data_IF_986984669303
#
_entry.id   IF_986984669303
#
_cell.length_a   1.000
_cell.length_b   1.000
_cell.length_c   1.000
_cell.angle_alpha   90.00
_cell.angle_beta   90.00
_cell.angle_gamma   90.00
#
_symmetry.space_group_name_H-M   'P 1'
#
loop_
_entity.id
_entity.type
_entity.pdbx_description
1 polymer ?
#
# COMPACT_ATOMS: atom_id res chain seq x y z
N UNK A 1 -18.79 16.72 1.35
CA UNK A 1 -20.05 15.71 2.23
C UNK A 1 -20.04 14.74 1.61
N UNK A 2 -19.79 14.61 -0.12
CA UNK A 2 -20.41 13.85 -1.14
C UNK A 2 -19.31 12.76 -1.34
N UNK A 3 -17.84 13.39 -1.28
CA UNK A 3 -16.57 12.21 -1.17
C UNK A 3 -16.52 11.71 0.04
N UNK A 4 -16.69 11.83 1.08
CA UNK A 4 -16.61 10.61 2.36
C UNK A 4 -17.59 10.22 2.32
N UNK A 5 -19.32 10.33 1.94
CA UNK A 5 -20.63 9.22 1.99
C UNK A 5 -19.70 8.48 0.67
N UNK A 6 -18.98 8.33 -0.59
CA UNK A 6 -18.93 7.87 -1.73
C UNK A 6 -17.60 6.76 -0.62
N UNK A 7 -16.79 7.51 -0.42
CA UNK A 7 -15.30 6.44 0.52
C UNK A 7 -16.14 5.71 1.40
N UNK A 8 -16.67 6.10 2.43
CA UNK A 8 -17.39 5.26 2.97
C UNK A 8 -18.33 3.87 2.49
N UNK A 9 -19.22 4.53 1.52
CA UNK A 9 -20.33 3.22 0.62
C UNK A 9 -19.55 2.08 0.08
N UNK A 10 -18.15 2.75 -0.82
CA UNK A 10 -17.15 1.59 -1.06
C UNK A 10 -16.28 0.78 -0.14
N UNK A 11 -16.03 1.31 1.25
CA UNK A 11 -15.53 0.76 2.69
C UNK A 11 -16.27 -0.35 2.89
N UNK A 12 -17.62 0.15 2.99
CA UNK A 12 -18.77 -0.89 3.62
C UNK A 12 -18.86 -2.38 2.51
N UNK A 13 -18.94 -2.12 1.50
CA UNK A 13 -19.10 -2.93 0.33
C UNK A 13 -17.63 -3.73 0.25
N UNK A 14 -16.79 -3.38 0.19
CA UNK A 14 -15.34 -3.77 0.22
C UNK A 14 -14.84 -4.73 0.99
N UNK A 15 -15.01 -4.10 2.19
CA UNK A 15 -15.59 -4.95 4.14
C UNK A 15 -16.75 -6.12 3.49
N UNK A 16 -17.71 -6.27 3.33
CA UNK A 16 -18.56 -6.55 3.25
C UNK A 16 -18.36 -7.81 2.27
N UNK A 17 -17.55 -7.67 1.46
CA UNK A 17 -16.84 -8.80 0.53
C UNK A 17 -15.71 -9.67 1.07
N UNK A 18 -14.80 -8.82 1.59
CA UNK A 18 -13.70 -9.24 2.49
C UNK A 18 -14.33 -10.76 3.77
N UNK A 19 -15.28 -10.05 4.36
CA UNK A 19 -15.80 -10.76 5.10
C UNK A 19 -16.64 -11.89 4.99
N UNK A 20 -17.26 -12.11 4.02
CA UNK A 20 -17.74 -13.27 3.03
C UNK A 20 -17.04 -14.17 2.74
N UNK A 21 -15.48 -13.57 2.12
CA UNK A 21 -14.54 -14.39 1.76
C UNK A 21 -13.01 -14.34 1.92
N UNK A 22 -12.78 -15.10 3.32
CA UNK A 22 -11.96 -14.36 4.58
C UNK A 22 -10.57 -14.59 3.62
N UNK A 23 -10.67 -15.32 2.32
CA UNK A 23 -9.02 -15.61 1.45
C UNK A 23 -8.83 -14.23 0.92
N UNK A 24 -9.55 -13.66 1.21
CA UNK A 24 -9.10 -11.77 0.66
C UNK A 24 -8.37 -10.68 1.15
N UNK A 25 -8.69 -11.55 2.54
CA UNK A 25 -7.81 -10.73 3.53
C UNK A 25 -6.64 -11.44 3.93
N UNK A 26 -6.73 -12.52 3.50
CA UNK A 26 -5.09 -13.13 4.18
C UNK A 26 -4.00 -13.26 3.42
N UNK A 27 -3.89 -12.25 1.82
CA UNK A 27 -2.25 -11.70 1.64
C UNK A 27 -1.93 -10.51 2.33
N UNK A 28 -3.10 -9.97 2.78
CA UNK A 28 -2.88 -8.22 3.28
C UNK A 28 -2.23 -8.66 4.74
N UNK A 29 -2.74 -10.09 5.20
CA UNK A 29 -2.09 -10.27 6.92
C UNK A 29 -0.69 -10.53 6.49
N UNK A 30 -0.91 -11.48 5.68
CA UNK A 30 1.03 -12.10 5.29
C UNK A 30 1.48 -11.26 4.65
N UNK A 31 1.19 -9.78 4.27
CA UNK A 31 2.38 -9.08 3.43
C UNK A 31 3.02 -8.42 4.99
N UNK A 32 1.92 -8.00 5.92
CA UNK A 32 2.21 -7.46 7.41
C UNK A 32 3.34 -8.21 8.17
N UNK A 33 3.08 -9.39 8.27
CA UNK A 33 4.12 -10.56 8.90
C UNK A 33 5.33 -10.75 8.29
N UNK A 34 5.23 -11.04 7.23
CA UNK A 34 6.73 -11.18 6.04
C UNK A 34 7.00 -9.69 6.24
N UNK A 35 6.44 -8.87 5.87
CA UNK A 35 7.07 -7.41 6.04
C UNK A 35 7.85 -7.30 6.94
N UNK A 36 6.78 -7.20 8.78
CA UNK A 36 7.72 -6.81 9.81
C UNK A 36 9.17 -8.38 9.90
N UNK A 37 9.13 -9.22 9.71
CA UNK A 37 9.43 -9.92 9.70
C UNK A 37 11.03 -9.79 8.65
N UNK A 38 10.87 -9.38 8.20
CA UNK A 38 11.69 -8.99 7.15
C UNK A 38 12.39 -7.72 6.70
N UNK A 39 11.68 -6.32 7.51
CA UNK A 39 12.42 -5.10 8.41
C UNK A 39 13.22 -5.95 9.73
N UNK A 40 12.78 -6.42 10.69
CA UNK A 40 13.92 -7.26 11.70
C UNK A 40 15.06 -7.66 11.40
N UNK A 41 14.55 -8.40 10.78
CA UNK A 41 15.95 -9.03 9.88
C UNK A 41 17.05 -8.38 8.82
N UNK A 42 16.02 -7.33 8.40
CA UNK A 42 17.31 -6.30 7.17
C UNK A 42 17.53 -5.59 8.14
N UNK A 43 16.88 -5.05 9.60
CA UNK A 43 17.71 -3.52 10.52
C UNK A 43 18.87 -4.21 10.68
N UNK A 44 18.84 -5.92 10.87
CA UNK A 44 19.76 -6.42 11.79
C UNK A 44 21.72 -6.08 11.27
N UNK A 45 21.44 -6.38 9.98
CA UNK A 45 22.91 -5.78 9.68
C UNK A 45 23.38 -4.44 9.27
N UNK A 46 22.20 -3.38 9.09
CA UNK A 46 22.28 -2.41 8.80
C UNK A 46 22.85 -1.53 10.06
N UNK A 47 22.59 -1.83 11.60
CA UNK A 47 22.83 -1.22 12.62
C UNK A 47 24.18 -1.80 13.13
N UNK A 48 24.36 -3.36 12.63
CA UNK A 48 25.88 -3.76 12.70
C UNK A 48 26.89 -3.03 11.59
N UNK A 49 26.57 -3.36 10.31
CA UNK A 49 27.48 -1.72 10.02
C UNK A 49 27.92 -0.37 10.27
N UNK A 50 26.67 0.09 10.58
CA UNK A 50 26.41 1.43 11.35
C UNK A 50 27.47 1.60 12.59
N UNK A 51 27.74 0.38 13.48
CA UNK A 51 28.18 0.41 14.86
C UNK A 51 29.76 0.42 14.62
N UNK A 52 30.00 -0.55 12.98
CA UNK A 52 31.63 -1.21 13.14
C UNK A 52 32.26 0.11 12.14
N UNK A 53 31.42 0.62 10.95
CA UNK A 53 31.74 1.38 10.31
C UNK A 53 31.23 2.69 10.41
N UNK A 54 30.19 3.43 10.97
CA UNK A 54 29.50 4.23 10.64
C UNK A 54 30.33 5.76 10.84
N UNK A 55 31.51 6.05 11.31
CA UNK A 55 32.37 7.25 11.12
C UNK A 55 33.34 7.47 9.74
N UNK A 56 33.07 6.38 8.89
CA UNK A 56 34.13 6.24 7.72
C UNK A 56 33.07 6.44 6.87
N UNK A 57 33.56 6.88 5.44
CA UNK A 57 33.17 7.00 4.71
C UNK A 57 32.60 5.87 3.58
N UNK A 58 33.57 4.82 3.97
CA UNK A 58 33.07 3.26 3.59
C UNK A 58 31.85 2.84 4.14
N UNK A 59 32.04 2.82 5.93
CA UNK A 59 30.70 2.60 6.06
C UNK A 59 29.27 3.49 5.88
N UNK A 60 29.55 4.66 5.61
CA UNK A 60 27.65 5.47 5.22
C UNK A 60 27.62 4.90 3.49
N UNK A 61 28.52 4.85 2.87
CA UNK A 61 27.80 3.57 1.77
C UNK A 61 27.22 2.32 1.72
N UNK A 62 28.06 1.64 2.38
CA UNK A 62 27.42 0.24 3.14
C UNK A 62 26.38 0.43 3.71
N UNK A 63 25.96 1.23 4.69
CA UNK A 63 25.12 1.10 5.27
C UNK A 63 23.72 1.76 4.26
N UNK A 64 24.33 2.85 3.78
CA UNK A 64 23.21 3.11 2.56
C UNK A 64 22.33 2.00 1.57
N UNK A 65 23.54 1.07 1.03
CA UNK A 65 23.41 0.18 0.02
C UNK A 65 22.73 -0.79 0.66
N UNK A 66 22.68 -1.62 2.58
CA UNK A 66 22.04 -2.60 2.93
C UNK A 66 20.66 -1.35 3.07
N UNK A 67 20.62 0.13 3.16
CA UNK A 67 19.25 0.24 3.36
C UNK A 67 18.54 0.53 2.17
N UNK A 68 19.25 0.79 1.26
CA UNK A 68 18.53 0.30 -0.58
C UNK A 68 18.27 -1.30 -1.11
N UNK A 69 19.02 -2.16 -0.12
CA UNK A 69 18.26 -3.26 -0.90
C UNK A 69 17.58 -3.78 0.35
N UNK A 70 17.32 -3.09 1.62
CA UNK A 70 16.07 -3.79 2.64
C UNK A 70 14.63 -2.44 2.35
N UNK A 71 15.03 -1.61 1.83
CA UNK A 71 14.02 -0.78 0.84
C UNK A 71 13.27 -1.97 -0.64
N UNK A 72 14.53 -2.51 -1.24
CA UNK A 72 14.27 -2.92 -2.45
C UNK A 72 13.03 -4.45 -2.01
N UNK A 73 13.71 -5.01 -1.25
CA UNK A 73 13.03 -6.35 -0.91
C UNK A 73 11.75 -6.12 -0.43
N UNK A 74 11.20 -5.12 0.82
CA UNK A 74 9.98 -4.41 1.19
C UNK A 74 9.06 -4.15 -0.47
N UNK A 75 9.64 -3.73 -1.14
CA UNK A 75 8.50 -3.48 -1.98
C UNK A 75 8.57 -4.58 -2.66
N UNK A 76 9.41 -5.67 -3.19
CA UNK A 76 9.07 -7.20 -3.47
C UNK A 76 8.05 -7.56 -2.87
N UNK A 77 8.05 -7.30 -1.34
CA UNK A 77 7.26 -8.46 -0.76
C UNK A 77 6.00 -7.85 -0.87
N UNK A 78 5.72 -6.47 -1.22
CA UNK A 78 4.22 -5.57 -0.54
C UNK A 78 3.81 -5.96 -2.37
N UNK A 79 4.33 -5.88 -3.13
CA UNK A 79 3.87 -6.47 -4.03
C UNK A 79 3.79 -7.49 -4.63
N UNK A 80 4.12 -8.17 -4.02
CA UNK A 80 3.80 -10.02 -4.65
C UNK A 80 2.36 -10.15 -3.92
N UNK A 81 2.38 -9.78 -2.40
CA UNK A 81 1.11 -9.50 -1.49
C UNK A 81 -0.53 -8.74 -2.13
N UNK A 82 0.14 -7.62 -2.48
CA UNK A 82 -0.90 -6.56 -3.32
C UNK A 82 -1.05 -7.29 -4.52
N UNK A 83 -0.75 -7.99 -5.75
CA UNK A 83 -0.66 -8.72 -6.55
C UNK A 83 -1.62 -10.01 -6.58
N UNK A 84 -1.25 -10.80 -5.36
CA UNK A 84 -1.96 -11.68 -4.92
C UNK A 84 -3.76 -11.23 -4.44
N UNK A 85 -3.84 -9.90 -3.67
CA UNK A 85 -5.06 -9.71 -3.36
C UNK A 85 -6.15 -8.90 -4.27
N UNK A 86 -5.43 -8.24 -5.48
CA UNK A 86 -6.11 -7.95 -6.89
C UNK A 86 -6.63 -9.25 -7.56
N UNK A 87 -5.57 -10.31 -7.66
CA UNK A 87 -6.22 -11.33 -8.50
C UNK A 87 -7.29 -12.47 -7.74
N UNK A 88 -6.98 -12.16 -6.24
CA UNK A 88 -8.27 -13.26 -5.55
C UNK A 88 -9.57 -11.63 -5.26
N UNK A 89 -9.51 -10.25 -5.73
CA UNK A 89 -10.67 -9.76 -5.67
C UNK A 89 -11.28 -9.80 -7.37
N UNK A 90 -10.37 -10.32 -8.18
CA UNK A 90 -10.94 -10.14 -9.39
C UNK A 90 -11.56 -11.32 -9.70
N UNK A 91 -10.49 -12.64 -9.15
CA UNK A 91 -11.42 -14.06 -8.95
C UNK A 91 -12.95 -14.10 -8.59
N UNK A 92 -12.74 -13.72 -7.51
CA UNK A 92 -14.41 -13.51 -6.47
C UNK A 92 -15.00 -12.55 -7.14
N UNK A 93 -14.93 -11.67 -7.95
CA UNK A 93 -15.92 -10.62 -8.94
C UNK A 93 -16.88 -11.19 -10.21
N UNK A 94 -15.50 -11.98 -10.68
CA UNK A 94 -15.76 -12.83 -12.34
C UNK A 94 -16.48 -14.22 -11.82
N UNK A 95 -15.59 -15.21 -10.93
CA UNK A 95 -16.10 -16.40 -11.04
C UNK A 95 -16.83 -17.07 -9.45
N UNK A 96 -17.20 -16.29 -8.72
CA UNK A 96 -17.62 -16.44 -7.52
C UNK A 96 -16.94 -16.83 -6.43
N UNK A 97 -15.46 -16.82 -6.67
CA UNK A 97 -14.78 -17.67 -5.58
C UNK A 97 -13.25 -17.34 -5.51
N UNK A 98 -12.68 -16.73 -3.94
CA UNK A 98 -11.20 -16.13 -4.80
C UNK A 98 -10.32 -17.48 -4.02
N UNK A 99 -10.06 -18.38 -5.16
CA UNK A 99 -8.76 -19.36 -4.93
C UNK A 99 -7.66 -19.06 -4.91
N UNK A 100 -6.80 -18.89 -3.78
CA UNK A 100 -5.14 -18.65 -3.55
C UNK A 100 -4.50 -19.12 -4.52
N UNK A 101 -4.70 -20.96 -4.59
CA UNK A 101 -3.65 -21.49 -5.29
C UNK A 101 -3.95 -20.91 -6.88
N UNK A 102 -4.68 -19.94 -7.43
CA UNK A 102 -4.84 -19.28 -8.83
C UNK A 102 -3.59 -18.41 -8.29
N UNK A 103 -3.93 -17.38 -7.17
CA UNK A 103 -3.08 -16.11 -7.07
C UNK A 103 -1.79 -16.40 -7.08
N UNK A 104 -1.34 -17.29 -6.32
CA UNK A 104 0.11 -18.07 -6.22
C UNK A 104 0.57 -18.52 -7.40
N UNK A 105 -0.13 -18.83 -8.37
CA UNK A 105 0.85 -19.30 -9.82
C UNK A 105 0.71 -18.26 -10.47
N UNK A 106 -0.27 -17.23 -10.41
CA UNK A 106 0.26 -15.98 -11.00
C UNK A 106 1.42 -15.08 -10.68
N UNK A 107 1.78 -15.20 -9.76
CA UNK A 107 2.62 -14.16 -8.79
C UNK A 107 4.17 -14.74 -9.00
N UNK A 108 3.76 -16.19 -9.15
CA UNK A 108 5.09 -17.02 -9.36
C UNK A 108 5.43 -16.75 -10.80
N UNK A 109 4.89 -16.97 -11.75
CA UNK A 109 4.88 -16.37 -12.62
C UNK A 109 5.19 -15.04 -13.63
N UNK A 110 4.48 -14.19 -12.78
CA UNK A 110 5.02 -12.53 -13.02
C UNK A 110 6.25 -12.16 -11.85
N UNK A 111 6.63 -13.32 -11.39
CA UNK A 111 7.57 -12.53 -10.29
C UNK A 111 8.80 -11.67 -10.74
N UNK A 112 9.42 -12.50 -12.05
CA UNK A 112 10.16 -10.88 -12.41
C UNK A 112 9.87 -9.85 -12.93
N UNK A 113 8.62 -9.33 -13.51
CA UNK A 113 7.71 -8.38 -13.72
C UNK A 113 8.08 -7.55 -12.18
N UNK A 114 7.24 -8.61 -11.07
CA UNK A 114 7.41 -7.91 -10.36
C UNK A 114 8.45 -6.88 -9.23
N UNK A 115 9.89 -7.84 -9.63
CA UNK A 115 10.85 -7.45 -8.90
C UNK A 115 11.31 -6.10 -9.72
N UNK A 116 11.38 -6.32 -11.37
CA UNK A 116 11.45 -5.23 -12.29
C UNK A 116 10.85 -3.85 -11.52
N UNK A 117 9.55 -3.97 -11.25
CA UNK A 117 8.99 -2.76 -10.84
C UNK A 117 9.61 -2.78 -9.42
N UNK A 118 10.00 -3.05 -8.49
CA UNK A 118 10.67 -2.95 -7.01
C UNK A 118 11.90 -2.27 -7.24
N UNK A 119 12.40 -2.57 -8.10
CA UNK A 119 13.49 -2.15 -8.82
C UNK A 119 13.49 -0.54 -9.06
N UNK A 120 12.42 -0.50 -9.75
CA UNK A 120 12.26 1.03 -10.26
C UNK A 120 11.73 1.76 -9.48
N UNK A 121 10.91 1.13 -8.00
CA UNK A 121 10.48 1.76 -7.48
C UNK A 121 11.15 2.63 -6.15
N UNK A 122 12.30 1.18 -6.48
CA UNK A 122 13.28 1.26 -5.20
C UNK A 122 14.53 2.99 -5.81
N UNK A 123 14.65 2.91 -6.98
CA UNK A 123 15.43 3.50 -7.33
C UNK A 123 14.96 5.50 -7.55
N UNK A 124 13.35 5.15 -7.11
CA UNK A 124 12.70 6.57 -7.58
C UNK A 124 12.15 6.93 -5.89
N UNK A 125 12.36 5.86 -5.15
CA UNK A 125 12.42 6.26 -3.56
C UNK A 125 13.54 6.67 -2.82
N UNK A 126 15.07 6.77 -3.63
CA UNK A 126 15.94 7.03 -3.33
C UNK A 126 16.43 8.21 -3.56
N UNK A 127 15.47 7.93 -4.90
CA UNK A 127 16.34 9.57 -5.85
C UNK A 127 14.84 10.45 -4.80
N UNK A 128 13.81 10.55 -4.36
CA UNK A 128 13.56 11.05 -3.71
C UNK A 128 14.03 11.12 -2.11
N UNK A 129 14.64 10.57 -1.68
CA UNK A 129 14.94 10.57 -0.63
C UNK A 129 16.40 11.67 -0.28
N UNK A 130 17.17 11.35 -1.32
CA UNK A 130 18.22 12.24 -1.41
C UNK A 130 17.80 13.91 -1.76
N UNK A 131 17.25 13.77 -2.84
CA UNK A 131 16.28 15.41 -3.20
C UNK A 131 15.83 15.74 -1.92
N UNK A 132 15.24 15.15 -0.59
CA UNK A 132 14.08 15.87 0.42
C UNK A 132 15.61 15.96 1.54
N UNK A 133 16.86 15.57 1.64
CA UNK A 133 18.05 15.32 2.51
C UNK A 133 18.69 16.49 2.04
N UNK A 134 18.84 17.26 0.83
CA UNK A 134 19.02 18.56 0.12
C UNK A 134 18.40 19.17 0.32
N UNK A 135 18.32 19.73 1.79
CA UNK A 135 17.49 21.05 2.01
C UNK A 135 18.80 22.31 1.66
N UNK A 136 19.33 22.65 1.59
CA UNK A 136 20.50 23.56 1.15
C UNK A 136 20.54 23.89 -0.09
N UNK A 137 20.26 25.49 -0.47
CA UNK A 137 19.94 25.85 -1.72
C UNK A 137 20.68 25.38 -3.01
N UNK A 138 19.75 25.37 -3.84
CA UNK A 138 20.17 25.16 -5.27
C UNK A 138 19.19 24.69 -6.08
N UNK A 139 19.19 25.87 -7.37
CA UNK A 139 17.76 26.07 -8.34
C UNK A 139 17.45 24.83 -8.54
N UNK A 140 17.84 23.46 -8.63
CA UNK A 140 17.95 22.29 -8.77
C UNK A 140 16.70 21.36 -7.95
N UNK A 141 16.63 21.77 -6.51
CA UNK A 141 16.30 21.37 -5.40
C UNK A 141 14.48 22.05 -5.46
N UNK A 142 14.17 23.30 -6.50
CA UNK A 142 13.10 23.83 -6.87
C UNK A 142 12.58 23.32 -8.41
N UNK A 143 13.11 22.41 -9.18
CA UNK A 143 12.87 21.69 -10.17
C UNK A 143 12.55 20.13 -10.07
N UNK A 144 13.71 19.45 -9.26
CA UNK A 144 13.37 18.40 -8.11
C UNK A 144 11.85 18.40 -7.22
N UNK A 145 11.63 19.61 -6.64
CA UNK A 145 10.17 19.41 -6.30
C UNK A 145 9.22 19.61 -6.55
N UNK A 146 8.80 20.48 -7.86
CA UNK A 146 7.96 20.06 -8.70
C UNK A 146 7.57 18.39 -9.81
N UNK A 147 9.06 18.54 -9.93
CA UNK A 147 9.00 16.61 -10.29
C UNK A 147 8.58 15.68 -10.03
N UNK A 148 9.10 16.10 -8.80
CA UNK A 148 8.99 14.72 -7.48
C UNK A 148 7.87 14.92 -7.11
N UNK A 149 7.10 15.88 -6.96
CA UNK A 149 5.87 15.56 -6.32
C UNK A 149 4.82 15.51 -7.47
N UNK A 150 4.96 15.20 -8.29
CA UNK A 150 3.86 15.04 -9.73
C UNK A 150 4.61 13.44 -9.82
N UNK A 151 5.37 13.27 -10.34
CA UNK A 151 6.01 11.68 -10.15
C UNK A 151 6.11 10.84 -9.21
N UNK A 152 6.39 11.53 -8.03
CA UNK A 152 5.62 10.83 -6.83
C UNK A 152 4.55 10.34 -6.74
N UNK A 153 3.30 11.37 -7.09
CA UNK A 153 2.15 10.98 -7.21
C UNK A 153 1.60 9.89 -8.43
N UNK A 154 2.36 10.35 -9.12
CA UNK A 154 1.65 9.90 -10.73
C UNK A 154 2.34 8.04 -10.71
N UNK A 155 3.49 8.14 -10.44
CA UNK A 155 4.71 6.69 -10.22
C UNK A 155 3.96 5.79 -9.49
N UNK A 156 3.27 6.65 -8.08
CA UNK A 156 2.78 5.57 -7.09
C UNK A 156 1.40 5.02 -6.98
N UNK A 157 0.84 6.06 -7.77
CA UNK A 157 -0.43 5.72 -8.32
C UNK A 157 -0.78 4.84 -9.22
N UNK A 158 0.40 5.25 -10.31
CA UNK A 158 0.73 4.66 -11.86
C UNK A 158 0.70 2.63 -11.68
N UNK A 159 1.86 2.72 -10.44
CA UNK A 159 2.36 1.34 -9.99
C UNK A 159 1.66 0.80 -9.65
N UNK A 160 0.44 1.34 -8.55
CA UNK A 160 -1.14 0.36 -8.46
C UNK A 160 -1.91 0.34 -9.39
N UNK A 161 -2.15 0.44 -10.24
CA UNK A 161 -2.27 0.50 -11.35
C UNK A 161 -2.00 -0.79 -12.42
N UNK A 162 -0.90 -0.38 -12.46
CA UNK A 162 0.27 -1.61 -13.39
C UNK A 162 -0.14 -3.19 -12.89
N UNK A 163 0.04 -3.05 -11.45
CA UNK A 163 0.04 -4.28 -10.68
C UNK A 163 -1.43 -5.08 -11.40
N UNK A 164 -2.44 -4.49 -11.30
CA UNK A 164 -3.72 -5.15 -11.81
C UNK A 164 -4.30 -5.61 -13.37
N UNK A 165 -3.31 -4.21 -13.95
CA UNK A 165 -2.46 -4.69 -15.13
C UNK A 165 -1.98 -5.99 -15.55
N UNK A 166 -0.79 -5.96 -15.03
CA UNK A 166 0.03 -7.17 -15.04
C UNK A 166 -0.37 -8.57 -14.60
N UNK A 167 -1.29 -8.42 -13.28
CA UNK A 167 -2.03 -9.91 -12.96
C UNK A 167 -3.18 -10.35 -13.50
N UNK A 168 -3.66 -9.15 -13.86
CA UNK A 168 -5.19 -9.96 -14.83
C UNK A 168 -5.48 -9.73 -15.73
N UNK A 169 -4.56 -9.46 -16.80
CA UNK A 169 -4.27 -9.04 -18.53
C UNK A 169 -3.26 -9.70 -18.57
N UNK A 170 -2.26 -10.36 -17.95
CA UNK A 170 -0.96 -11.45 -18.04
C UNK A 170 -0.17 -10.57 -19.01
N UNK A 171 0.31 -8.99 -18.76
CA UNK A 171 0.99 -8.42 -19.21
C UNK A 171 2.43 -7.47 -19.05
N UNK A 172 3.70 -7.40 -19.83
CA UNK A 172 4.73 -7.91 -19.32
C UNK A 172 4.16 -6.35 -18.59
N UNK A 173 5.56 -5.62 -17.60
CA UNK A 173 5.22 -4.12 -17.38
C UNK A 173 5.59 -3.02 -17.83
N UNK A 174 6.20 -3.24 -19.11
CA UNK A 174 6.12 -2.42 -20.33
C UNK A 174 4.81 -2.40 -21.28
N UNK A 175 4.21 -3.59 -20.78
CA UNK A 175 2.89 -3.61 -21.74
C UNK A 175 1.79 -2.98 -20.91
N UNK A 176 1.75 -3.67 -19.65
CA UNK A 176 0.90 -3.21 -18.57
C UNK A 176 0.99 -1.65 -18.23
N UNK A 177 2.39 -0.94 -18.10
CA UNK A 177 2.68 0.53 -18.14
C UNK A 177 1.68 0.97 -19.36
N UNK A 178 2.20 1.05 -20.70
CA UNK A 178 1.35 1.38 -22.24
C UNK A 178 0.26 1.52 -21.93
N UNK A 179 -0.50 0.25 -21.55
CA UNK A 179 -1.85 0.03 -21.36
C UNK A 179 -2.60 0.99 -20.67
N UNK A 180 -1.77 1.17 -19.28
CA UNK A 180 -2.19 2.00 -17.94
C UNK A 180 -2.43 3.22 -18.73
N UNK A 181 -1.19 3.89 -19.07
CA UNK A 181 -1.30 5.27 -19.45
C UNK A 181 -2.11 5.28 -20.78
N UNK A 182 -2.95 4.40 -21.35
CA UNK A 182 -3.28 4.53 -22.06
C UNK A 182 -4.74 5.16 -21.55
N UNK A 183 -5.27 4.23 -20.66
CA UNK A 183 -6.37 4.11 -19.41
C UNK A 183 -6.63 5.59 -18.95
N UNK A 184 -5.52 6.33 -19.40
CA UNK A 184 -5.26 7.31 -17.72
C UNK A 184 -5.62 8.23 -18.87
N UNK A 185 -4.83 8.48 -19.87
CA UNK A 185 -5.20 9.77 -20.95
C UNK A 185 -6.54 9.96 -21.66
N UNK A 186 -7.00 8.65 -21.36
CA UNK A 186 -8.58 8.85 -22.05
C UNK A 186 -9.81 9.02 -21.38
N UNK A 187 -10.10 8.28 -20.17
CA UNK A 187 -10.65 8.44 -19.14
C UNK A 187 -10.39 9.74 -17.28
N UNK A 188 -9.27 9.93 -17.72
CA UNK A 188 -8.91 11.22 -16.29
C UNK A 188 -9.52 11.57 -15.40
N UNK A 189 -10.94 12.06 -16.02
CA UNK A 189 -11.68 13.01 -15.36
C UNK A 189 -12.53 11.81 -13.88
N UNK A 190 -12.71 10.81 -14.10
CA UNK A 190 -13.16 9.35 -13.36
C UNK A 190 -12.30 9.34 -12.36
N UNK A 191 -11.37 8.84 -12.39
CA UNK A 191 -10.42 8.40 -12.00
C UNK A 191 -9.93 9.23 -10.49
N UNK A 192 -9.89 10.56 -10.64
CA UNK A 192 -9.36 11.75 -9.44
C UNK A 192 -10.42 11.93 -8.58
N UNK A 193 -11.78 11.70 -8.74
CA UNK A 193 -12.19 12.15 -7.65
C UNK A 193 -13.39 11.00 -6.44
N UNK A 194 -13.15 9.73 -7.27
CA UNK A 194 -13.04 8.63 -6.16
C UNK A 194 -11.90 8.84 -5.08
N UNK A 195 -10.81 8.51 -5.64
CA UNK A 195 -9.58 8.48 -4.60
C UNK A 195 -9.45 9.28 -3.63
N UNK A 196 -9.76 10.49 -3.74
CA UNK A 196 -9.52 11.17 -2.25
C UNK A 196 -10.95 10.67 -1.55
N UNK A 197 -12.03 10.17 -1.69
CA UNK A 197 -12.93 9.88 -0.62
C UNK A 197 -12.47 8.25 0.10
N UNK A 198 -11.88 7.53 -0.48
CA UNK A 198 -11.30 6.05 0.28
C UNK A 198 -9.90 6.94 0.71
N UNK A 199 -9.07 7.83 0.60
CA UNK A 199 -7.94 8.04 1.36
C UNK A 199 -8.50 8.95 2.41
N UNK A 200 -9.41 9.77 2.64
CA UNK A 200 -10.24 10.11 3.59
C UNK A 200 -10.67 9.14 4.54
N UNK A 201 -11.19 8.51 4.32
CA UNK A 201 -11.98 7.29 5.10
C UNK A 201 -10.82 6.71 5.31
N UNK A 202 -9.99 6.12 5.25
CA UNK A 202 -9.03 4.98 5.56
C UNK A 202 -8.26 5.73 6.63
N UNK A 203 -7.75 6.95 6.19
CA UNK A 203 -7.21 7.84 7.09
C UNK A 203 -7.25 8.40 8.28
N UNK A 204 -9.07 8.53 8.18
CA UNK A 204 -10.10 8.71 9.83
C UNK A 204 -10.18 7.55 10.08
N UNK A 205 -10.19 6.09 9.53
CA UNK A 205 -9.82 5.33 10.82
C UNK A 205 -8.66 4.39 11.20
N UNK A 206 -7.65 4.63 10.16
CA UNK A 206 -6.32 4.82 10.85
C UNK A 206 -5.99 5.75 11.52
N UNK A 207 -6.50 7.35 12.44
CA UNK A 207 -6.91 8.03 12.70
C UNK A 207 -7.33 7.79 14.39
N UNK A 208 -8.64 7.16 14.49
CA UNK A 208 -9.45 6.49 15.47
C UNK A 208 -8.73 5.47 16.29
N UNK A 209 -8.36 4.18 14.96
CA UNK A 209 -7.58 3.43 15.91
C UNK A 209 -6.32 3.74 16.23
N UNK A 210 -5.24 4.62 15.75
CA UNK A 210 -4.46 4.80 16.28
C UNK A 210 -4.57 5.85 17.67
N UNK A 211 -6.10 7.22 17.73
CA UNK A 211 -5.96 7.62 19.16
C UNK A 211 -6.58 6.65 20.16
N UNK A 212 -6.98 5.62 19.74
CA UNK A 212 -8.07 4.73 20.55
C UNK A 212 -6.33 4.21 21.57
N UNK A 213 -6.25 3.56 20.37
CA UNK A 213 -5.01 3.00 21.05
C UNK A 213 -3.72 3.29 21.80
N UNK A 214 -3.57 5.00 21.66
CA UNK A 214 -2.84 6.03 22.09
C UNK A 214 -3.09 6.38 23.58
N UNK A 215 -4.66 6.09 23.30
CA UNK A 215 -5.43 6.84 24.92
C UNK A 215 -5.41 5.40 25.80
N UNK A 216 -5.42 4.35 25.07
CA UNK A 216 -5.51 3.33 25.95
C UNK A 216 -3.73 2.68 26.81
N UNK A 217 -2.92 2.79 25.77
CA UNK A 217 -1.62 2.62 25.78
C UNK A 217 -1.06 3.69 27.23
N UNK A 218 -1.37 4.73 26.54
CA UNK A 218 -0.91 6.02 27.81
C UNK A 218 -1.87 5.35 28.94
N UNK A 219 -3.01 5.08 29.55
CA UNK A 219 -3.78 5.59 30.36
C UNK A 219 -3.04 3.89 30.79
N UNK A 220 -2.85 2.73 30.28
CA UNK A 220 -1.84 1.32 30.73
C UNK A 220 -0.60 1.91 31.09
N UNK A 221 -0.13 2.29 30.32
CA UNK A 221 1.79 3.05 30.54
C UNK A 221 1.72 3.46 31.76
N UNK A 222 0.77 4.98 31.51
CA UNK A 222 1.34 6.43 32.15
C UNK A 222 0.31 5.73 33.88
N UNK A 223 -0.34 4.83 33.34
CA UNK A 223 -1.61 4.88 34.91
C UNK A 223 -0.54 3.60 36.40
N UNK A 224 0.39 2.48 35.06
CA UNK A 224 1.09 1.93 35.60
C UNK A 224 1.78 2.49 36.46
N UNK A 225 2.80 3.37 35.81
CA UNK A 225 3.68 4.18 36.39
C UNK A 225 3.70 5.35 37.23
N UNK A 226 2.29 6.03 37.68
CA UNK A 226 2.01 6.73 38.48
C UNK A 226 1.80 5.81 39.61
N UNK A 227 0.80 4.99 39.59
CA UNK A 227 0.83 3.59 41.11
C UNK A 227 1.95 3.68 41.51
N UNK A 228 2.60 3.03 40.57
CA UNK A 228 4.28 2.78 41.12
C UNK A 228 5.07 3.70 42.13
N UNK A 229 4.71 4.47 41.70
CA UNK A 229 5.47 5.69 42.91
C UNK A 229 6.89 6.22 41.80
N UNK A 230 6.83 5.80 40.14
CA UNK A 230 7.92 5.67 39.25
C UNK A 230 9.07 4.85 39.66
N UNK A 231 8.48 3.53 40.11
CA UNK A 231 9.22 2.67 40.03
C UNK A 231 9.95 1.72 38.61
N UNK A 232 11.22 2.06 38.61
CA UNK A 232 11.96 2.00 37.51
C UNK A 232 10.96 0.57 36.94
N UNK A 233 11.14 -0.97 37.69
CA UNK A 233 10.78 -1.68 36.88
C UNK A 233 9.31 -1.88 36.29
N UNK A 234 8.39 -1.33 37.82
CA UNK A 234 7.15 -1.35 37.13
C UNK A 234 6.45 -0.24 35.80
N UNK A 235 7.28 0.63 35.85
CA UNK A 235 7.27 1.86 34.87
C UNK A 235 7.76 1.38 33.30
N UNK A 236 8.85 0.41 33.31
CA UNK A 236 9.06 -0.24 31.86
C UNK A 236 7.97 -1.06 31.59
N UNK A 237 7.29 -1.93 32.42
CA UNK A 237 6.06 -3.02 32.64
C UNK A 237 5.42 -2.56 31.81
N UNK A 238 4.71 -1.55 32.52
CA UNK A 238 3.65 -0.10 32.15
C UNK A 238 3.78 -0.03 30.50
N UNK A 239 5.58 0.75 30.30
CA UNK A 239 5.87 0.76 28.71
C UNK A 239 5.50 0.05 27.78
N UNK A 240 6.17 -0.85 28.16
CA UNK A 240 6.06 -2.39 27.59
C UNK A 240 4.92 -2.60 26.58
N UNK A 241 3.91 -2.89 28.05
CA UNK A 241 2.17 -3.11 27.45
C UNK A 241 1.58 -2.61 27.08
N UNK A 242 2.07 -1.18 27.10
CA UNK A 242 1.48 0.50 26.40
C UNK A 242 1.40 0.06 25.20
N UNK A 243 3.02 -0.01 25.08
CA UNK A 243 3.40 -0.41 23.36
C UNK A 243 2.87 -1.54 22.54
N UNK A 244 3.05 -2.63 23.36
CA UNK A 244 1.79 -3.83 22.73
C UNK A 244 0.81 -3.78 22.43
N UNK A 245 0.16 -2.86 23.31
CA UNK A 245 -1.31 -2.62 23.30
C UNK A 245 -1.26 -1.76 21.67
N UNK A 246 -0.70 -0.58 21.80
CA UNK A 246 -0.43 0.21 20.72
C UNK A 246 -0.45 -0.44 19.39
N UNK A 247 0.73 -1.12 19.42
CA UNK A 247 0.98 -1.78 18.23
C UNK A 247 0.07 -2.64 17.55
N UNK A 248 -0.78 -3.22 18.75
CA UNK A 248 -1.46 -4.17 17.85
C UNK A 248 -2.82 -3.50 17.28
N UNK A 249 -3.66 -2.30 17.87
CA UNK A 249 -4.43 -1.24 16.93
C UNK A 249 -3.78 -0.62 15.87
N UNK A 250 -2.28 -0.60 15.75
CA UNK A 250 -1.47 -0.30 14.87
C UNK A 250 -1.55 -1.25 13.53
N UNK A 251 -1.20 -2.43 13.77
CA UNK A 251 -1.38 -3.86 13.04
C UNK A 251 -2.69 -3.52 12.12
N UNK A 252 -3.84 -3.95 13.02
CA UNK A 252 -5.31 -3.71 12.42
C UNK A 252 -5.63 -2.25 11.44
N UNK A 253 -5.06 -1.25 12.03
CA UNK A 253 -5.52 -0.26 10.99
C UNK A 253 -4.87 -0.39 9.77
N UNK A 254 -3.52 -1.03 9.95
CA UNK A 254 -2.19 -1.07 8.91
C UNK A 254 -3.52 -2.11 7.35
N UNK A 255 -3.65 -3.31 7.82
CA UNK A 255 -4.61 -4.62 7.02
C UNK A 255 -5.85 -3.81 6.47
N UNK A 256 -6.51 -2.83 7.23
CA UNK A 256 -7.44 -2.42 7.02
C UNK A 256 -7.04 -1.38 5.77
N UNK A 257 -6.45 -0.41 6.05
CA UNK A 257 -5.21 0.46 4.94
C UNK A 257 -4.95 -0.15 3.68
N UNK A 258 -4.07 -1.21 3.89
CA UNK A 258 -3.95 -1.98 2.76
C UNK A 258 -4.71 -3.05 2.21
N UNK A 259 -5.57 -3.45 2.93
CA UNK A 259 -6.68 -3.34 2.02
C UNK A 259 -7.42 -2.93 1.44
N UNK A 260 -8.51 -1.69 2.07
CA UNK A 260 -8.80 -1.12 1.24
C UNK A 260 -8.53 -0.18 0.14
N UNK A 261 -6.97 -0.15 -0.09
CA UNK A 261 -6.59 0.74 -0.69
C UNK A 261 -5.82 -0.19 -2.13
N UNK A 262 -5.25 -1.67 -1.91
CA UNK A 262 -5.40 -2.77 -3.22
C UNK A 262 -6.98 -2.72 -4.02
N UNK A 263 -8.00 -2.93 -3.06
CA UNK A 263 -9.37 -3.77 -3.63
C UNK A 263 -9.81 -2.06 -4.29
N UNK A 264 -9.27 -0.86 -3.95
CA UNK A 264 -10.04 0.25 -4.46
C UNK A 264 -9.42 -0.03 -5.86
N UNK A 265 -8.13 -0.11 -6.29
CA UNK A 265 -6.96 0.22 -7.48
C UNK A 265 -7.36 -1.08 -8.08
N UNK A 266 -7.90 -2.32 -7.69
CA UNK A 266 -8.24 -3.31 -8.24
C UNK A 266 -9.79 -2.94 -8.85
N UNK A 267 -10.60 -2.87 -8.35
CA UNK A 267 -12.06 -2.38 -9.03
C UNK A 267 -12.07 -1.33 -9.84
N UNK A 268 -11.03 -0.51 -9.68
CA UNK A 268 -11.18 0.82 -10.36
C UNK A 268 -10.58 0.42 -11.59
N UNK A 269 -9.06 0.00 -11.84
CA UNK A 269 -8.54 -1.18 -13.03
C UNK A 269 -9.70 -2.04 -13.99
N UNK A 270 -10.53 -3.02 -13.35
CA UNK A 270 -11.39 -3.62 -13.89
C UNK A 270 -12.44 -3.57 -14.65
N UNK A 271 -13.01 -1.71 -13.58
CA UNK A 271 -14.01 -0.95 -14.55
C UNK A 271 -13.23 -0.50 -15.52
N UNK A 272 -12.37 0.46 -15.70
CA UNK A 272 -11.68 0.65 -16.80
C UNK A 272 -11.44 -0.12 -17.96
N UNK A 273 -10.92 -1.20 -17.39
CA UNK A 273 -10.95 -2.32 -18.46
C UNK A 273 -12.38 -2.95 -18.97
N UNK A 274 -13.40 -3.01 -18.41
CA UNK A 274 -14.68 -3.23 -18.79
C UNK A 274 -15.35 -2.21 -19.59
N UNK A 275 -15.17 -0.96 -19.24
CA UNK A 275 -15.06 0.32 -20.68
C UNK A 275 -14.73 0.67 -22.05
N UNK A 276 -13.43 -0.03 -21.69
CA UNK A 276 -12.77 -0.10 -22.89
C UNK A 276 -12.97 -1.34 -23.95
N UNK A 277 -13.63 -2.41 -23.27
CA UNK A 277 -14.33 -3.91 -24.00
C UNK A 277 -15.59 -3.22 -24.37
N UNK A 278 -16.60 -2.75 -23.90
CA UNK A 278 -17.56 -1.99 -24.38
C UNK A 278 -17.87 -1.11 -25.67
N UNK A 279 -16.49 -0.35 -25.26
CA UNK A 279 -16.12 0.91 -26.13
C UNK A 279 -15.66 0.46 -27.87
N UNK A 280 -14.73 -0.55 -27.53
CA UNK A 280 -14.60 -1.60 -28.38
C UNK A 280 -15.38 -2.39 -29.48
N UNK A 281 -16.11 -3.04 -28.54
CA UNK A 281 -17.44 -3.60 -28.83
C UNK A 281 -18.62 -2.85 -29.89
N UNK A 282 -18.55 -1.77 -29.70
CA UNK A 282 -19.38 -0.53 -30.44
C UNK A 282 -20.91 -0.06 -29.35
N UNK A 283 -20.86 -1.19 -28.32
CA UNK A 283 -22.20 -0.68 -26.90
C UNK A 283 -21.61 0.73 -26.14
N UNK A 284 -22.58 1.61 -26.37
CA UNK A 284 -22.04 2.66 -25.91
C UNK A 284 -23.16 2.64 -24.37
N UNK A 285 -22.96 1.42 -23.78
CA UNK A 285 -23.72 1.03 -22.83
C UNK A 285 -23.25 1.23 -21.42
N UNK A 286 -23.66 2.24 -20.72
CA UNK A 286 -23.04 2.09 -19.06
C UNK A 286 -22.59 1.00 -18.27
N UNK A 287 -21.76 0.67 -19.02
CA UNK A 287 -20.73 -0.79 -18.06
C UNK A 287 -21.18 -0.67 -16.56
N UNK A 288 -21.71 -1.23 -16.04
CA UNK A 288 -22.24 -1.42 -14.55
C UNK A 288 -20.92 -1.83 -14.00
N UNK A 289 -20.63 -0.69 -12.82
CA UNK A 289 -19.01 -1.08 -12.36
C UNK A 289 -19.13 -1.99 -11.27
N UNK A 290 -18.18 -2.70 -11.27
CA UNK A 290 -18.27 -3.52 -9.65
C UNK A 290 -18.92 -3.06 -8.35
N UNK A 291 -19.39 -4.14 -8.33
CA UNK A 291 -20.76 -3.77 -6.68
C UNK A 291 -20.04 -2.61 -6.26
N UNK A 292 -18.59 -2.79 -5.20
CA UNK A 292 -17.87 -1.64 -4.73
C UNK A 292 -17.99 -0.35 -5.04
N UNK A 293 -17.38 0.06 -6.57
CA UNK A 293 -17.18 1.12 -7.50
C UNK A 293 -18.59 1.50 -7.58
N UNK A 294 -19.61 0.41 -7.67
CA UNK A 294 -20.71 1.40 -8.42
C UNK A 294 -21.33 1.54 -6.84
N UNK A 295 -20.98 1.78 -5.94
CA UNK A 295 -22.06 2.66 -4.50
C UNK A 295 -21.61 3.66 -4.61
N UNK A 296 -19.93 3.96 -5.48
CA UNK A 296 -19.18 5.42 -5.47
C UNK A 296 -19.95 6.00 -6.26
N UNK A 297 -19.88 5.39 -7.44
CA UNK A 297 -20.62 6.14 -8.81
C UNK A 297 -22.02 6.27 -9.12
N UNK A 298 -23.10 5.78 -8.29
CA UNK A 298 -24.25 6.09 -7.90
C UNK A 298 -25.26 6.89 -6.84
N UNK A 299 -23.76 7.48 -6.06
CA UNK A 299 -24.08 8.40 -4.76
C UNK A 299 -23.56 9.60 -4.87
#
# INVERSE_FOLDING_TARGET
MESFSRGWAFLKQAWSMAFKDKDLLKPSIYALIVGMVVSVLGIIPIILAFFIFGDTQFGNVVTFGLGALLVFIQFVVTYIFSGMTVYLIFGYLSEGDGRMDKAWAIVRRDFFDILTLAAVSTVVNLLRNAARRNRRNNLAANLARSAAGLLETLWTEAAYLVLPAMVIDDLNLKDSLQRVWKITRENLLLIGISTVGVRFVTGLIGFVFGAIGFVIAFAIGGGLAYVSGGEMAISIIGIVIGALIFFTFVMVASVFSSYTNTAYHACLYIWARDVEKAAAEGKTAQVAAPAPLAAVLNS
#
